data_IF_259407563139
#
_entry.id   IF_259407563139
#
_cell.length_a   1.000
_cell.length_b   1.000
_cell.length_c   1.000
_cell.angle_alpha   90.00
_cell.angle_beta   90.00
_cell.angle_gamma   90.00
#
_symmetry.space_group_name_H-M   'P 1'
#
loop_
_entity.id
_entity.type
_entity.pdbx_description
1 polymer ?
#
# COMPACT_ATOMS: atom_id res chain seq x y z
N UNK A 1 14.56 -0.70 24.37
CA UNK A 1 15.51 -0.42 23.07
C UNK A 1 17.00 -1.06 23.37
N UNK A 2 16.39 -1.81 22.37
CA UNK A 2 18.75 -2.92 21.98
C UNK A 2 19.62 -1.89 21.96
N UNK A 3 20.51 -1.76 22.51
CA UNK A 3 21.76 -1.30 21.57
C UNK A 3 22.52 -1.97 20.48
N UNK A 4 23.03 -1.64 19.89
CA UNK A 4 23.25 -2.39 18.60
C UNK A 4 23.74 -3.54 18.90
N UNK A 5 24.91 -3.49 19.91
CA UNK A 5 26.14 -4.51 19.70
C UNK A 5 25.42 -5.81 21.09
N UNK A 6 24.27 -4.99 21.40
CA UNK A 6 23.33 -6.46 22.41
C UNK A 6 22.18 -7.32 21.28
N UNK A 7 21.82 -7.16 19.83
CA UNK A 7 21.44 -7.56 19.12
C UNK A 7 22.35 -8.84 18.47
N UNK A 8 21.72 -9.97 18.83
CA UNK A 8 22.76 -11.28 18.31
C UNK A 8 21.93 -11.62 17.17
N UNK A 9 20.38 -11.86 17.05
CA UNK A 9 19.65 -12.92 16.99
C UNK A 9 18.17 -11.74 16.20
N UNK A 10 17.68 -11.60 15.05
CA UNK A 10 16.38 -11.19 14.60
C UNK A 10 16.23 -11.95 13.71
N UNK A 11 15.13 -12.86 13.73
CA UNK A 11 13.83 -13.49 13.10
C UNK A 11 12.64 -13.50 13.16
N UNK A 12 12.04 -14.05 12.12
CA UNK A 12 10.53 -13.74 12.06
C UNK A 12 9.58 -15.07 12.73
N UNK A 13 9.23 -14.91 13.69
CA UNK A 13 8.08 -16.18 14.15
C UNK A 13 6.90 -15.50 14.18
N UNK A 14 6.07 -16.67 14.15
CA UNK A 14 4.33 -16.58 14.10
C UNK A 14 3.79 -14.81 13.64
N UNK A 15 4.82 -14.43 12.77
CA UNK A 15 4.21 -12.84 12.22
C UNK A 15 4.87 -12.03 12.95
N UNK A 16 5.82 -12.16 13.51
CA UNK A 16 6.31 -10.92 14.64
C UNK A 16 8.05 -11.15 14.57
N UNK A 17 8.56 -9.86 14.25
CA UNK A 17 9.68 -9.54 14.43
C UNK A 17 10.42 -10.09 15.16
N UNK A 18 11.32 -10.93 15.70
CA UNK A 18 11.73 -11.23 17.27
C UNK A 18 13.39 -10.62 17.71
N UNK A 19 13.81 -10.34 18.39
CA UNK A 19 14.90 -9.71 18.69
C UNK A 19 15.41 -10.05 20.39
N UNK A 20 16.62 -11.35 19.92
CA UNK A 20 16.87 -11.94 21.19
C UNK A 20 15.66 -12.70 22.11
N UNK A 21 15.06 -13.27 20.69
CA UNK A 21 13.92 -14.24 21.57
C UNK A 21 12.40 -13.02 21.78
N UNK A 22 12.65 -11.79 21.98
CA UNK A 22 11.57 -11.12 22.59
C UNK A 22 10.75 -10.15 21.20
N UNK A 23 9.23 -10.17 21.38
CA UNK A 23 8.73 -9.84 20.43
C UNK A 23 9.27 -8.03 20.17
N UNK A 24 9.40 -7.41 18.87
CA UNK A 24 10.07 -6.18 18.52
C UNK A 24 8.54 -5.42 17.98
N UNK A 25 8.44 -5.67 16.80
CA UNK A 25 7.01 -5.55 16.00
C UNK A 25 6.47 -6.87 15.20
N UNK A 26 5.35 -6.24 14.50
CA UNK A 26 5.03 -6.98 13.91
C UNK A 26 5.66 -7.21 12.24
N UNK A 27 5.75 -8.48 12.25
CA UNK A 27 6.82 -8.90 10.30
C UNK A 27 5.64 -8.26 9.60
N UNK A 28 6.45 -7.39 8.70
CA UNK A 28 5.99 -6.50 7.89
C UNK A 28 7.00 -7.01 6.66
N UNK A 29 5.91 -7.04 5.35
CA UNK A 29 6.30 -7.88 4.38
C UNK A 29 7.77 -6.78 3.57
N UNK A 30 7.61 -5.71 4.01
CA UNK A 30 8.53 -4.83 3.38
C UNK A 30 10.17 -5.08 4.65
N UNK A 31 10.07 -5.80 5.67
CA UNK A 31 11.61 -5.92 5.61
C UNK A 31 11.79 -7.66 6.39
N UNK A 32 12.18 -8.34 5.27
CA UNK A 32 12.25 -10.01 5.88
C UNK A 32 13.62 -9.94 7.07
N UNK A 33 13.38 -10.73 8.03
CA UNK A 33 14.12 -11.00 9.49
C UNK A 33 15.67 -10.94 8.69
N UNK A 34 15.90 -12.24 7.81
CA UNK A 34 17.26 -11.82 7.28
C UNK A 34 17.88 -10.44 6.90
N UNK A 35 17.03 -9.79 6.05
CA UNK A 35 17.24 -8.44 5.77
C UNK A 35 17.92 -7.99 6.40
N UNK A 36 16.87 -7.77 7.50
CA UNK A 36 17.14 -6.97 9.00
C UNK A 36 18.12 -7.25 9.74
N UNK A 37 18.66 -8.32 10.80
CA UNK A 37 19.78 -9.54 10.83
C UNK A 37 21.12 -8.61 10.16
N UNK A 38 20.79 -9.15 8.54
CA UNK A 38 22.52 -8.34 7.93
C UNK A 38 22.67 -6.83 8.32
N UNK A 39 21.77 -6.21 8.15
CA UNK A 39 21.84 -4.71 8.28
C UNK A 39 22.08 -4.18 10.17
N UNK A 40 21.51 -5.25 10.97
CA UNK A 40 22.33 -5.29 12.16
C UNK A 40 23.36 -5.36 12.82
N UNK A 41 23.91 -6.86 12.39
CA UNK A 41 25.11 -7.20 11.76
C UNK A 41 26.88 -6.36 11.21
N UNK A 42 25.39 -5.63 9.70
CA UNK A 42 26.38 -4.24 9.25
C UNK A 42 26.71 -2.85 10.29
N UNK A 43 25.69 -2.73 11.00
CA UNK A 43 25.87 -1.59 12.04
C UNK A 43 26.63 -1.69 13.04
N UNK A 44 26.55 -3.13 13.71
CA UNK A 44 27.19 -3.80 14.95
C UNK A 44 28.81 -3.23 14.39
N UNK A 45 29.24 -4.10 13.31
CA UNK A 45 30.44 -4.08 13.09
C UNK A 45 30.90 -2.56 12.42
N UNK A 46 29.86 -1.12 12.18
CA UNK A 46 30.07 -0.12 11.84
C UNK A 46 30.23 0.77 13.33
N UNK A 47 31.34 1.77 13.00
CA UNK A 47 31.50 2.42 14.34
C UNK A 47 30.67 3.67 14.08
N UNK A 48 30.34 4.63 15.60
CA UNK A 48 29.20 5.42 15.87
C UNK A 48 29.07 6.09 14.28
N UNK A 49 30.08 6.99 14.15
CA UNK A 49 30.01 7.87 13.14
C UNK A 49 29.46 7.15 11.77
N UNK A 50 29.83 5.99 11.00
CA UNK A 50 29.46 4.99 10.14
C UNK A 50 28.15 4.77 9.94
N UNK A 51 27.35 4.63 11.33
CA UNK A 51 26.25 3.73 11.26
C UNK A 51 25.16 4.60 10.27
N UNK A 52 25.63 6.07 10.60
CA UNK A 52 23.83 6.67 10.11
C UNK A 52 23.91 6.74 8.72
N UNK A 53 25.15 7.13 7.91
CA UNK A 53 25.97 6.70 6.52
C UNK A 53 25.23 5.38 6.04
N UNK A 54 25.62 4.17 6.99
CA UNK A 54 24.99 2.86 6.50
C UNK A 54 23.09 3.26 6.58
N UNK A 55 22.49 3.58 7.58
CA UNK A 55 20.98 3.66 7.65
C UNK A 55 20.88 4.39 6.43
N UNK A 56 21.21 5.56 5.90
CA UNK A 56 20.66 6.21 5.23
C UNK A 56 20.88 5.96 3.72
N UNK A 57 22.36 4.68 3.54
CA UNK A 57 22.31 4.01 1.88
C UNK A 57 21.41 3.02 1.88
N UNK A 58 21.17 1.98 3.44
CA UNK A 58 19.94 1.77 3.56
C UNK A 58 18.37 1.98 3.06
N UNK A 59 18.14 3.19 3.26
CA UNK A 59 16.80 3.88 3.06
C UNK A 59 17.09 4.30 2.01
N UNK A 60 18.01 4.96 0.95
CA UNK A 60 18.48 5.15 -0.62
C UNK A 60 18.46 4.08 -1.01
N UNK A 61 18.58 2.95 -1.04
CA UNK A 61 18.23 1.45 -1.57
C UNK A 61 17.02 0.70 -1.85
N UNK A 62 16.40 0.92 -0.28
CA UNK A 62 15.26 0.76 -0.39
C UNK A 62 13.88 1.29 -1.33
N UNK A 63 14.32 2.25 -1.36
CA UNK A 63 13.09 3.52 -2.24
C UNK A 63 13.32 3.75 -3.02
N UNK A 64 14.29 2.98 -3.85
CA UNK A 64 14.90 3.77 -5.38
C UNK A 64 13.59 3.75 -6.60
N UNK A 65 13.51 4.67 -6.67
CA UNK A 65 12.34 4.54 -7.77
C UNK A 65 12.48 3.95 -8.92
N UNK A 66 13.27 3.64 -9.68
CA UNK A 66 13.69 3.35 -10.59
C UNK A 66 13.49 1.21 -10.50
N UNK A 67 13.75 1.21 -8.92
CA UNK A 67 13.72 -0.36 -8.90
C UNK A 67 11.86 -0.78 -8.82
N UNK A 68 11.40 0.00 -8.43
CA UNK A 68 10.32 -0.19 -8.11
C UNK A 68 9.08 -0.22 -9.06
N UNK A 69 9.64 0.98 -10.22
CA UNK A 69 9.06 1.25 -11.28
C UNK A 69 9.14 -0.05 -12.25
N UNK A 70 10.41 -0.39 -12.33
CA UNK A 70 10.95 -1.77 -13.13
C UNK A 70 10.15 -2.99 -12.61
N UNK A 71 9.95 -3.24 -11.37
CA UNK A 71 9.28 -4.45 -10.53
C UNK A 71 8.27 -4.19 -10.66
N UNK A 72 7.55 -3.53 -10.64
CA UNK A 72 5.89 -2.87 -11.02
C UNK A 72 5.52 -3.23 -12.77
N UNK A 73 5.99 -2.91 -13.40
CA UNK A 73 6.24 -3.36 -15.04
C UNK A 73 6.25 -4.65 -15.18
N UNK A 74 6.98 -5.30 -14.28
CA UNK A 74 6.86 -6.92 -14.16
C UNK A 74 5.80 -7.75 -13.94
N UNK A 75 5.52 -7.04 -12.45
CA UNK A 75 4.09 -7.32 -12.16
C UNK A 75 2.81 -7.73 -13.34
N UNK A 76 3.10 -6.21 -13.91
CA UNK A 76 1.80 -5.82 -14.85
C UNK A 76 1.83 -7.04 -15.72
N UNK A 77 3.23 -7.23 -16.19
CA UNK A 77 3.31 -7.72 -17.66
C UNK A 77 2.79 -8.99 -17.59
N UNK A 78 3.40 -9.69 -16.26
CA UNK A 78 3.31 -10.83 -16.14
C UNK A 78 1.84 -11.31 -15.50
N UNK A 79 1.42 -10.33 -14.81
CA UNK A 79 -0.27 -10.75 -14.45
C UNK A 79 -1.27 -10.25 -15.59
N UNK A 80 -1.08 -9.51 -16.56
CA UNK A 80 -1.86 -8.82 -17.75
C UNK A 80 -2.82 -10.18 -18.14
N UNK A 81 -2.26 -11.14 -18.56
CA UNK A 81 -3.03 -12.58 -18.94
C UNK A 81 -3.64 -13.16 -18.12
N UNK A 82 -3.10 -13.84 -17.09
CA UNK A 82 -4.20 -13.87 -15.89
C UNK A 82 -5.39 -12.91 -15.66
N UNK A 83 -5.17 -11.89 -15.94
CA UNK A 83 -6.57 -10.87 -15.58
C UNK A 83 -7.30 -11.14 -16.55
N UNK A 84 -6.97 -10.87 -17.56
CA UNK A 84 -7.40 -10.71 -18.52
C UNK A 84 -7.87 -12.02 -19.08
N UNK A 85 -8.03 -12.91 -18.60
CA UNK A 85 -8.80 -13.98 -19.07
C UNK A 85 -9.77 -14.70 -17.83
N UNK A 86 -9.13 -14.40 -16.68
CA UNK A 86 -10.29 -14.81 -15.60
C UNK A 86 -11.10 -13.76 -15.67
N UNK A 87 -11.18 -12.77 -16.36
CA UNK A 87 -12.68 -11.63 -16.86
C UNK A 87 -12.97 -11.81 -17.83
N UNK A 88 -12.45 -12.63 -18.89
CA UNK A 88 -13.31 -13.48 -20.44
C UNK A 88 -14.03 -14.11 -19.35
N UNK A 89 -13.47 -15.17 -18.77
CA UNK A 89 -14.42 -15.96 -17.87
C UNK A 89 -15.42 -15.47 -17.14
N UNK A 90 -15.13 -14.94 -16.82
CA UNK A 90 -16.22 -13.79 -15.44
C UNK A 90 -17.56 -13.31 -16.40
N UNK A 91 -17.15 -12.53 -17.67
CA UNK A 91 -18.07 -12.03 -18.21
C UNK A 91 -18.73 -13.36 -19.20
N UNK A 92 -18.07 -14.49 -19.78
CA UNK A 92 -18.79 -15.64 -20.18
C UNK A 92 -19.77 -16.13 -19.47
N UNK A 93 -19.09 -16.57 -17.60
CA UNK A 93 -20.29 -16.81 -16.73
C UNK A 93 -21.53 -16.09 -16.54
N UNK A 94 -21.18 -14.64 -16.47
CA UNK A 94 -22.26 -13.32 -16.15
C UNK A 94 -23.40 -13.61 -17.21
N UNK A 95 -22.51 -13.71 -18.70
CA UNK A 95 -23.55 -13.41 -19.89
C UNK A 95 -24.15 -15.22 -19.82
N UNK A 96 -24.06 -16.15 -19.25
CA UNK A 96 -24.96 -17.35 -18.86
C UNK A 96 -26.07 -16.95 -17.88
N UNK A 97 -25.32 -16.12 -17.33
CA UNK A 97 -26.39 -16.36 -16.18
C UNK A 97 -28.37 -16.12 -16.17
N UNK A 98 -28.28 -15.20 -17.25
CA UNK A 98 -29.92 -15.26 -17.81
C UNK A 98 -30.25 -17.01 -17.66
N UNK A 99 -29.38 -17.47 -18.56
CA UNK A 99 -29.90 -18.92 -19.07
C UNK A 99 -30.29 -19.90 -18.03
N UNK A 100 -29.68 -19.44 -16.82
CA UNK A 100 -29.53 -20.54 -15.62
C UNK A 100 -31.00 -20.45 -14.78
N UNK A 101 -32.04 -19.22 -15.42
CA UNK A 101 -33.41 -18.95 -14.91
C UNK A 101 -34.30 -19.66 -15.34
N UNK A 102 -35.59 -19.99 -15.31
CA UNK A 102 -36.37 -20.60 -15.55
C UNK A 102 -36.97 -19.55 -16.77
N UNK A 103 -37.54 -20.13 -17.99
CA UNK A 103 -37.84 -19.61 -18.84
C UNK A 103 -38.95 -18.53 -18.48
N UNK A 104 -39.46 -17.34 -18.73
CA UNK A 104 -40.53 -16.62 -18.96
C UNK A 104 -40.28 -15.74 -17.66
N UNK A 105 -38.84 -15.81 -16.82
CA UNK A 105 -39.09 -14.82 -15.95
C UNK A 105 -38.44 -13.52 -16.23
N UNK A 106 -37.54 -13.44 -16.86
CA UNK A 106 -36.46 -12.55 -17.59
C UNK A 106 -36.47 -12.60 -19.37
N UNK A 107 -36.69 -13.56 -19.68
CA UNK A 107 -36.62 -13.87 -21.23
C UNK A 107 -37.71 -14.75 -22.04
N UNK A 108 -38.23 -14.62 -22.95
CA UNK A 108 -39.41 -15.21 -23.67
C UNK A 108 -38.71 -16.34 -24.21
N UNK A 109 -39.52 -17.50 -24.20
CA UNK A 109 -39.34 -18.61 -24.34
C UNK A 109 -38.24 -18.81 -25.79
N UNK A 110 -38.51 -18.28 -26.82
CA UNK A 110 -37.92 -18.12 -28.35
C UNK A 110 -36.66 -17.81 -28.02
N UNK A 111 -36.18 -16.59 -26.93
CA UNK A 111 -35.07 -16.20 -26.93
C UNK A 111 -34.51 -17.13 -25.94
N UNK A 112 -34.93 -18.22 -24.87
CA UNK A 112 -34.26 -18.84 -24.39
C UNK A 112 -33.80 -19.75 -25.06
N UNK A 113 -34.54 -20.65 -26.21
CA UNK A 113 -34.59 -21.13 -26.97
C UNK A 113 -33.08 -20.93 -27.76
N UNK A 114 -33.09 -19.87 -28.19
CA UNK A 114 -31.82 -19.52 -29.02
C UNK A 114 -30.48 -18.99 -28.66
N UNK A 115 -30.93 -18.72 -27.65
CA UNK A 115 -29.62 -18.59 -26.26
C UNK A 115 -29.16 -19.98 -25.54
N UNK A 116 -29.94 -20.89 -25.23
CA UNK A 116 -29.85 -22.50 -25.29
C UNK A 116 -28.50 -22.58 -26.50
N UNK A 117 -28.72 -22.73 -27.53
CA UNK A 117 -28.14 -23.00 -28.28
C UNK A 117 -26.52 -22.45 -28.22
N UNK A 118 -26.28 -21.27 -28.21
CA UNK A 118 -25.11 -20.51 -27.69
C UNK A 118 -24.18 -20.79 -26.30
N UNK A 119 -25.44 -21.52 -25.36
CA UNK A 119 -24.56 -22.13 -24.35
C UNK A 119 -23.29 -22.53 -24.19
N UNK A 120 -22.79 -24.10 -24.93
CA UNK A 120 -21.96 -24.60 -25.15
C UNK A 120 -20.84 -24.42 -25.47
N UNK A 121 -21.04 -23.38 -26.53
CA UNK A 121 -19.71 -22.44 -27.08
C UNK A 121 -19.67 -21.47 -25.68
N UNK A 122 -20.13 -20.65 -25.29
CA UNK A 122 -19.29 -19.62 -23.88
C UNK A 122 -18.98 -20.54 -22.97
N UNK A 123 -19.86 -21.61 -22.41
CA UNK A 123 -18.89 -22.71 -21.77
C UNK A 123 -17.44 -22.70 -21.94
N UNK A 124 -17.17 -23.47 -23.21
CA UNK A 124 -16.11 -23.60 -24.05
C UNK A 124 -15.07 -22.74 -24.07
N UNK A 125 -15.83 -21.73 -24.02
CA UNK A 125 -15.09 -20.56 -24.40
C UNK A 125 -14.41 -20.26 -22.87
N UNK A 126 -15.41 -19.81 -22.11
CA UNK A 126 -15.09 -19.54 -20.35
C UNK A 126 -13.90 -20.57 -20.19
N UNK A 127 -14.25 -21.72 -20.33
CA UNK A 127 -13.19 -22.88 -20.16
C UNK A 127 -11.90 -22.82 -20.07
N UNK A 128 -12.04 -22.71 -21.40
CA UNK A 128 -10.64 -22.52 -22.09
C UNK A 128 -9.83 -20.98 -21.67
N UNK A 129 -10.73 -19.78 -21.34
CA UNK A 129 -9.80 -18.49 -20.86
C UNK A 129 -9.94 -18.81 -19.16
N UNK A 130 -10.32 -20.05 -18.43
CA UNK A 130 -9.77 -20.37 -17.47
C UNK A 130 -8.83 -21.22 -17.19
N UNK A 131 -8.64 -21.64 -18.21
CA UNK A 131 -7.04 -22.49 -18.32
C UNK A 131 -5.69 -21.75 -18.70
N UNK A 132 -6.26 -21.07 -20.31
CA UNK A 132 -5.33 -19.75 -20.32
C UNK A 132 -4.86 -18.87 -19.12
N UNK A 133 -5.66 -18.55 -18.21
CA UNK A 133 -5.46 -17.88 -17.43
C UNK A 133 -4.67 -18.45 -16.16
N UNK A 134 -5.18 -19.64 -16.15
CA UNK A 134 -4.65 -20.73 -15.01
C UNK A 134 -2.91 -21.09 -15.14
N UNK A 135 -2.51 -21.38 -16.77
CA UNK A 135 -1.69 -21.75 -16.79
C UNK A 135 -0.23 -20.42 -17.13
N UNK A 136 -0.62 -19.52 -17.32
CA UNK A 136 -0.09 -17.62 -17.41
C UNK A 136 0.23 -17.12 -16.03
N UNK A 137 -0.86 -18.01 -15.18
CA UNK A 137 -0.75 -17.32 -13.79
C UNK A 137 0.26 -18.58 -12.96
N UNK A 138 0.80 -19.81 -13.62
CA UNK A 138 1.90 -20.78 -13.18
C UNK A 138 3.08 -20.50 -13.49
N UNK A 139 2.97 -20.12 -15.14
CA UNK A 139 4.42 -19.04 -15.54
C UNK A 139 4.41 -18.10 -14.80
N UNK A 140 3.42 -17.11 -14.33
CA UNK A 140 4.00 -15.98 -13.61
C UNK A 140 4.47 -16.08 -12.86
N UNK A 141 4.17 -17.36 -11.53
CA UNK A 141 4.56 -17.30 -10.38
C UNK A 141 5.87 -18.17 -10.56
N UNK A 142 5.97 -18.93 -11.94
CA UNK A 142 7.21 -19.34 -11.59
C UNK A 142 8.41 -18.41 -12.20
N UNK A 143 8.41 -17.25 -12.74
CA UNK A 143 9.38 -16.52 -13.32
C UNK A 143 9.30 -15.62 -11.77
N UNK A 144 8.37 -15.50 -11.23
CA UNK A 144 8.34 -14.19 -9.75
C UNK A 144 8.75 -15.54 -8.59
N UNK A 145 9.51 -16.88 -8.64
CA UNK A 145 9.57 -17.85 -7.61
C UNK A 145 10.28 -17.23 -6.93
N UNK A 146 11.45 -16.41 -6.89
CA UNK A 146 12.51 -16.07 -6.30
C UNK A 146 11.81 -14.75 -5.07
N UNK A 147 10.66 -14.12 -5.00
CA UNK A 147 9.85 -13.70 -4.58
C UNK A 147 8.79 -14.32 -3.88
N UNK A 148 8.36 -15.26 -4.18
CA UNK A 148 7.28 -15.84 -3.36
C UNK A 148 7.70 -16.39 -2.12
N UNK A 149 6.58 -16.13 -0.94
CA UNK A 149 6.63 -16.63 0.11
C UNK A 149 5.79 -17.80 -0.28
N UNK A 150 6.52 -19.08 0.66
CA UNK A 150 5.31 -20.05 1.02
C UNK A 150 3.59 -20.08 0.82
N UNK A 151 3.41 -18.73 1.98
CA UNK A 151 1.97 -18.77 2.34
C UNK A 151 1.54 -17.74 0.57
N UNK A 152 2.61 -17.43 -0.18
CA UNK A 152 1.93 -16.98 -1.18
C UNK A 152 1.05 -17.84 -2.51
N UNK A 153 2.23 -18.86 -2.24
CA UNK A 153 1.58 -20.38 -3.30
C UNK A 153 0.59 -20.32 -3.06
N UNK A 154 -0.17 -20.99 -1.51
CA UNK A 154 -1.53 -21.20 -1.28
C UNK A 154 -2.01 -19.74 -1.85
N UNK A 155 -2.30 -18.90 -1.58
CA UNK A 155 -3.40 -17.79 -2.27
C UNK A 155 -3.23 -17.98 -3.88
N UNK A 156 -2.22 -18.23 -4.61
CA UNK A 156 -2.08 -18.28 -5.91
C UNK A 156 -3.03 -19.29 -6.58
N UNK A 157 -2.50 -20.76 -5.42
CA UNK A 157 -3.61 -21.66 -6.01
C UNK A 157 -4.68 -21.53 -5.90
N UNK A 158 -5.68 -20.72 -4.71
CA UNK A 158 -6.80 -20.52 -4.13
C UNK A 158 -7.31 -19.55 -5.88
N UNK A 159 -6.49 -18.71 -5.75
CA UNK A 159 -6.96 -17.44 -7.00
C UNK A 159 -6.72 -18.43 -8.47
N UNK A 160 -6.06 -19.51 -8.79
CA UNK A 160 -6.44 -20.03 -9.80
C UNK A 160 -7.09 -21.07 -9.82
N UNK A 161 -8.11 -21.85 -9.18
CA UNK A 161 -8.94 -22.37 -9.06
C UNK A 161 -10.52 -21.23 -8.69
N UNK A 162 -10.28 -20.25 -8.49
CA UNK A 162 -11.73 -19.30 -8.66
C UNK A 162 -11.70 -18.15 -9.33
N UNK A 163 -11.97 -18.17 -10.49
CA UNK A 163 -12.04 -16.77 -11.07
C UNK A 163 -11.91 -15.52 -10.61
N UNK A 164 -13.20 -15.30 -9.69
CA UNK A 164 -13.47 -13.74 -9.10
C UNK A 164 -11.72 -13.61 -8.28
N UNK A 165 -11.26 -14.76 -7.63
CA UNK A 165 -9.90 -14.56 -6.57
C UNK A 165 -8.86 -14.14 -7.77
N UNK A 166 -8.90 -15.08 -9.12
CA UNK A 166 -8.31 -14.41 -10.09
C UNK A 166 -7.68 -13.03 -10.54
N UNK A 167 -9.18 -12.22 -10.44
CA UNK A 167 -8.82 -10.41 -10.38
C UNK A 167 -7.56 -10.66 -9.10
N UNK A 168 -8.31 -10.45 -8.43
CA UNK A 168 -6.84 -9.88 -7.12
C UNK A 168 -5.69 -10.59 -7.14
N UNK A 169 -5.20 -11.13 -8.41
CA UNK A 169 -3.85 -11.88 -8.68
C UNK A 169 -2.47 -11.08 -8.47
N UNK A 170 -3.10 -9.61 -8.87
CA UNK A 170 -2.42 -8.39 -9.38
C UNK A 170 -2.05 -7.86 -7.75
N UNK A 171 -2.77 -7.79 -7.18
CA UNK A 171 -2.94 -7.28 -6.10
C UNK A 171 -1.74 -8.46 -5.06
N UNK A 172 -2.33 -9.95 -4.74
CA UNK A 172 -1.49 -10.80 -4.66
C UNK A 172 0.18 -11.08 -4.98
N UNK A 173 0.34 -11.14 -6.05
CA UNK A 173 1.77 -10.27 -6.59
C UNK A 173 2.60 -9.16 -6.14
N UNK A 174 1.90 -8.30 -5.70
CA UNK A 174 2.44 -6.79 -5.67
C UNK A 174 2.38 -7.21 -4.31
N UNK A 175 1.59 -7.90 -3.52
CA UNK A 175 1.99 -7.69 -1.82
C UNK A 175 3.16 -8.76 -1.84
N UNK A 176 3.41 -10.11 -2.60
CA UNK A 176 4.43 -10.99 -2.38
C UNK A 176 5.34 -10.18 -3.28
N UNK A 177 5.76 -8.96 -3.54
CA UNK A 177 7.20 -8.04 -3.92
C UNK A 177 7.66 -7.84 -2.47
N UNK A 178 8.42 -8.70 -2.10
CA UNK A 178 9.29 -7.93 -0.98
C UNK A 178 10.08 -6.94 -1.63
N UNK A 179 11.04 -6.07 -0.68
CA UNK A 179 9.56 -5.82 0.55
C UNK A 179 8.48 -5.24 -0.08
N UNK A 180 7.47 -5.22 0.52
CA UNK A 180 6.12 -4.91 0.24
C UNK A 180 6.07 -3.46 -0.04
N UNK A 181 5.38 -3.06 -0.94
CA UNK A 181 5.11 -1.47 -1.81
C UNK A 181 5.56 -0.65 -0.77
N UNK A 182 6.33 0.54 -0.30
CA UNK A 182 5.52 1.06 0.95
C UNK A 182 4.73 2.45 -0.60
N UNK A 183 3.76 2.47 0.26
CA UNK A 183 2.83 4.00 -0.40
C UNK A 183 3.23 4.68 -1.39
N UNK A 184 4.55 5.49 -1.22
CA UNK A 184 4.94 6.00 -1.99
C UNK A 184 5.49 5.43 -3.39
N UNK A 185 5.81 4.35 -3.33
CA UNK A 185 5.84 3.20 -4.67
C UNK A 185 4.53 3.14 -5.34
N UNK A 186 3.61 2.83 -4.60
CA UNK A 186 2.67 2.73 -5.17
C UNK A 186 2.00 4.03 -5.93
N UNK A 187 2.61 5.47 -5.62
CA UNK A 187 2.07 6.73 -6.70
C UNK A 187 2.80 6.57 -7.96
N UNK A 188 4.32 5.54 -8.27
CA UNK A 188 5.00 5.94 -9.23
C UNK A 188 4.23 5.07 -10.29
N UNK A 189 2.76 4.30 -9.85
CA UNK A 189 1.92 4.02 -10.81
C UNK A 189 1.17 4.15 -11.87
N UNK A 190 0.25 3.93 -12.65
CA UNK A 190 -0.27 4.60 -13.75
C UNK A 190 -1.51 5.19 -13.03
N UNK A 191 -1.36 5.48 -11.64
CA UNK A 191 -2.82 6.17 -10.96
C UNK A 191 -3.07 7.46 -11.15
N UNK A 192 -4.03 7.48 -11.05
CA UNK A 192 -4.47 9.13 -11.71
C UNK A 192 -4.23 10.06 -10.38
N UNK A 193 -3.58 11.41 -10.68
CA UNK A 193 -3.05 12.47 -10.28
C UNK A 193 -3.57 12.75 -8.94
N UNK A 194 -5.14 12.67 -8.63
CA UNK A 194 -5.95 12.06 -7.15
C UNK A 194 -4.99 11.38 -5.90
N UNK A 195 -5.27 9.43 -7.06
CA UNK A 195 -4.62 9.24 -5.84
C UNK A 195 -3.07 9.00 -5.30
N UNK A 196 -1.88 9.60 -6.75
CA UNK A 196 -0.81 9.49 -5.94
C UNK A 196 -0.35 10.71 -5.34
N UNK A 197 -1.73 11.92 -5.00
CA UNK A 197 -1.66 13.00 -4.26
C UNK A 197 -2.34 12.13 -2.74
N UNK A 198 -3.27 11.50 -2.99
CA UNK A 198 -3.54 10.66 -1.64
C UNK A 198 -2.46 9.68 -0.65
N UNK A 199 -2.18 9.13 -1.40
CA UNK A 199 -0.74 8.33 -0.83
C UNK A 199 0.91 9.14 -0.51
N UNK A 200 0.51 10.24 -1.76
CA UNK A 200 1.83 10.95 -1.06
C UNK A 200 1.46 11.72 0.53
N UNK A 201 0.05 12.33 0.41
CA UNK A 201 -0.24 13.20 1.24
C UNK A 201 -0.13 12.38 2.80
N UNK A 202 -0.53 10.95 3.25
CA UNK A 202 -0.68 9.66 3.85
C UNK A 202 0.66 9.61 4.17
N UNK A 203 1.57 9.26 3.36
CA UNK A 203 3.09 9.06 3.59
C UNK A 203 3.36 10.20 4.43
N UNK A 204 2.97 11.58 3.94
CA UNK A 204 3.96 12.53 4.59
C UNK A 204 3.70 13.01 5.33
N UNK A 205 2.20 12.48 5.91
CA UNK A 205 1.57 13.08 7.30
C UNK A 205 1.48 11.89 8.18
N UNK A 206 2.37 10.85 7.55
CA UNK A 206 2.72 9.40 8.52
C UNK A 206 3.95 9.74 9.25
N UNK A 207 4.64 10.64 8.66
CA UNK A 207 6.15 11.22 8.49
C UNK A 207 5.88 12.48 9.53
N UNK A 208 5.47 13.20 9.53
CA UNK A 208 5.32 14.91 10.21
C UNK A 208 4.32 14.70 11.28
N UNK A 209 3.70 13.84 11.37
CA UNK A 209 2.98 13.73 12.74
C UNK A 209 2.94 12.40 13.10
N UNK A 210 3.28 11.72 13.22
CA UNK A 210 3.60 10.04 14.02
C UNK A 210 2.70 9.76 15.04
N UNK A 211 1.92 8.47 15.00
CA UNK A 211 0.83 8.12 15.89
C UNK A 211 2.21 8.21 17.16
N UNK A 212 1.43 8.47 18.71
CA UNK A 212 2.17 8.01 19.63
C UNK A 212 2.71 7.27 20.06
N UNK A 213 4.24 6.79 20.62
CA UNK A 213 4.44 6.02 21.11
C UNK A 213 3.32 5.07 22.30
N UNK A 214 3.56 4.02 22.33
CA UNK A 214 2.34 3.73 23.75
C UNK A 214 3.07 4.18 24.66
N UNK A 215 2.06 4.35 25.97
CA UNK A 215 2.72 4.97 26.97
C UNK A 215 3.61 4.09 28.02
N UNK A 216 3.05 3.02 27.84
CA UNK A 216 3.70 1.62 28.43
C UNK A 216 5.21 1.76 28.39
N UNK A 217 6.00 2.62 28.62
CA UNK A 217 7.57 2.04 28.63
C UNK A 217 8.76 2.59 29.64
N UNK A 218 9.53 2.33 29.66
CA UNK A 218 10.49 3.19 30.44
C UNK A 218 10.95 4.48 30.01
N UNK A 219 11.06 5.46 30.58
CA UNK A 219 10.55 7.09 30.30
C UNK A 219 12.34 7.06 29.69
N UNK A 220 13.09 6.83 30.05
CA UNK A 220 14.58 6.96 29.36
C UNK A 220 14.72 6.05 28.08
N UNK A 221 14.18 5.01 27.37
CA UNK A 221 13.76 4.59 26.20
C UNK A 221 12.64 5.44 25.07
N UNK A 222 11.73 6.23 25.84
CA UNK A 222 10.75 6.58 25.27
C UNK A 222 11.41 7.85 24.64
N UNK A 223 12.50 8.65 25.23
CA UNK A 223 12.93 9.90 24.08
C UNK A 223 14.25 9.45 23.72
N UNK A 224 14.97 8.23 23.79
CA UNK A 224 15.14 7.54 22.71
C UNK A 224 14.73 7.25 21.42
N UNK A 225 13.52 6.73 21.62
CA UNK A 225 12.48 6.14 20.57
C UNK A 225 12.29 7.31 19.94
N UNK A 226 11.93 8.83 20.30
CA UNK A 226 11.53 9.40 19.90
C UNK A 226 12.66 10.40 19.06
N UNK A 227 13.87 10.62 19.54
CA UNK A 227 14.86 11.17 18.44
C UNK A 227 14.88 10.21 17.57
N UNK A 228 15.14 8.82 17.76
CA UNK A 228 15.27 7.97 16.57
C UNK A 228 14.29 8.16 15.39
N UNK A 229 13.05 8.41 15.86
CA UNK A 229 11.99 8.76 15.12
C UNK A 229 12.01 10.23 14.55
N UNK A 230 12.41 11.06 15.26
CA UNK A 230 12.35 12.38 14.87
C UNK A 230 13.71 12.73 13.48
N UNK A 231 14.84 11.51 13.67
CA UNK A 231 15.99 11.71 13.01
C UNK A 231 15.29 10.78 11.75
N UNK A 232 14.94 9.95 11.68
CA UNK A 232 14.15 9.16 10.59
C UNK A 232 13.21 10.01 10.11
N UNK A 233 12.52 10.61 10.73
CA UNK A 233 11.32 11.02 9.56
C UNK A 233 12.21 12.21 8.39
N UNK A 234 13.21 13.13 8.94
CA UNK A 234 14.07 14.34 8.51
C UNK A 234 14.78 13.35 7.25
N UNK A 235 15.56 12.23 7.73
CA UNK A 235 16.05 11.76 6.43
C UNK A 235 15.16 10.93 5.41
N UNK A 236 14.26 10.51 5.92
CA UNK A 236 12.86 9.78 5.09
C UNK A 236 12.26 10.94 4.09
N UNK A 237 11.74 12.00 4.95
CA UNK A 237 11.48 13.28 4.35
C UNK A 237 12.52 14.02 3.35
N UNK A 238 13.44 14.34 3.04
CA UNK A 238 14.98 15.14 2.75
C UNK A 238 15.42 13.85 1.34
N UNK A 239 15.17 12.57 1.75
CA UNK A 239 16.30 11.88 0.77
C UNK A 239 15.05 11.12 -0.03
N UNK A 240 14.31 10.90 0.90
CA UNK A 240 13.35 9.64 -0.14
C UNK A 240 12.13 10.37 -0.76
N UNK A 241 11.28 11.22 0.54
CA UNK A 241 10.00 11.69 -0.38
C UNK A 241 10.26 12.32 -0.81
N UNK A 242 11.03 13.99 -0.51
CA UNK A 242 11.23 14.90 -1.59
C UNK A 242 11.69 14.41 -2.80
N UNK A 243 12.38 14.04 -3.36
CA UNK A 243 12.93 13.62 -4.50
C UNK A 243 11.77 12.72 -5.45
N UNK A 244 11.39 12.32 -4.70
CA UNK A 244 9.81 10.95 -5.36
C UNK A 244 8.53 12.46 -5.76
N UNK A 245 8.20 13.58 -4.55
CA UNK A 245 7.53 14.64 -4.67
C UNK A 245 7.59 15.55 -5.71
N UNK A 246 9.01 15.53 -6.08
CA UNK A 246 9.70 16.38 -6.96
C UNK A 246 8.87 15.82 -8.72
N UNK A 247 9.48 14.79 -8.28
CA UNK A 247 9.35 13.67 -9.66
C UNK A 247 7.63 13.49 -9.98
N UNK A 248 7.20 13.99 -9.06
CA UNK A 248 5.68 13.65 -9.73
C UNK A 248 4.72 14.96 -9.50
N UNK A 249 5.56 16.14 -9.74
CA UNK A 249 5.12 16.92 -9.71
C UNK A 249 3.91 17.92 -8.40
N UNK A 250 4.55 17.22 -7.17
CA UNK A 250 3.98 17.56 -6.19
C UNK A 250 5.02 18.26 -5.15
N UNK A 251 4.58 19.57 -4.21
CA UNK A 251 5.25 20.08 -3.40
C UNK A 251 4.49 19.42 -1.75
N UNK A 252 5.91 19.24 -1.14
CA UNK A 252 4.97 18.94 0.58
C UNK A 252 4.23 20.44 1.04
N UNK A 253 3.83 21.37 0.63
CA UNK A 253 3.49 22.56 1.10
C UNK A 253 2.29 22.38 0.28
N UNK A 254 1.99 22.09 -0.97
CA UNK A 254 0.38 21.87 -1.33
C UNK A 254 -0.09 20.84 -0.98
N UNK A 255 0.57 19.76 -0.29
CA UNK A 255 0.11 18.55 -0.24
C UNK A 255 -0.43 18.72 1.60
N UNK A 256 0.03 19.35 2.34
CA UNK A 256 -0.09 20.11 3.23
C UNK A 256 -1.00 21.02 3.92
N UNK A 257 -1.29 21.76 2.39
CA UNK A 257 -2.47 22.82 2.40
C UNK A 257 -3.24 22.41 3.08
N UNK A 258 -4.07 23.52 4.31
CA UNK A 258 -5.34 23.04 4.97
C UNK A 258 -6.54 22.60 3.62
N UNK A 259 -7.17 21.73 4.42
CA UNK A 259 -8.65 21.58 3.37
C UNK A 259 -9.52 22.78 3.21
N UNK A 260 -10.11 23.06 2.15
CA UNK A 260 -11.47 24.03 1.82
C UNK A 260 -12.35 23.86 3.16
N UNK A 261 -12.57 24.32 3.97
CA UNK A 261 -13.98 24.07 5.00
C UNK A 261 -15.24 23.49 4.45
N UNK A 262 -15.61 22.72 5.42
CA UNK A 262 -16.78 21.68 4.70
C UNK A 262 -17.89 22.44 4.69
N UNK A 263 -17.45 23.30 5.82
CA UNK A 263 -19.21 24.04 6.20
C UNK A 263 -18.85 25.66 6.73
N UNK A 264 -19.40 26.57 7.45
CA UNK A 264 -19.26 27.74 7.70
C UNK A 264 -19.04 27.38 9.22
N UNK A 265 -19.08 26.28 9.85
CA UNK A 265 -18.89 26.45 11.31
C UNK A 265 -17.53 25.55 11.34
N UNK A 266 -16.70 24.73 10.31
CA UNK A 266 -15.72 24.56 10.22
C UNK A 266 -14.53 25.65 10.94
N UNK A 267 -13.59 25.69 12.23
CA UNK A 267 -12.62 26.99 12.64
C UNK A 267 -11.67 25.76 12.60
N UNK A 268 -11.27 24.67 12.92
CA UNK A 268 -9.71 23.66 12.86
C UNK A 268 -10.15 22.40 12.02
N UNK A 269 -8.90 22.03 11.95
CA UNK A 269 -8.31 20.81 10.81
C UNK A 269 -7.80 20.26 11.91
N UNK A 270 -7.39 18.81 11.34
CA UNK A 270 -6.36 17.68 11.68
C UNK A 270 -5.40 17.84 10.10
N UNK A 271 -4.39 17.89 10.92
CA UNK A 271 -3.25 18.34 9.92
C UNK A 271 -2.61 17.04 8.97
N UNK A 272 -3.15 15.70 9.68
CA UNK A 272 -2.66 14.20 9.45
C UNK A 272 -3.89 13.81 8.50
N UNK A 273 -5.24 14.10 8.82
CA UNK A 273 -6.21 13.04 8.01
C UNK A 273 -7.48 14.19 7.45
N UNK A 274 -6.97 15.28 7.72
CA UNK A 274 -7.51 16.68 6.92
C UNK A 274 -9.03 16.73 7.30
N UNK A 275 -9.27 15.44 8.55
CA UNK A 275 -10.73 15.98 9.01
C UNK A 275 -11.14 17.43 9.69
N UNK A 276 -12.31 18.32 9.56
CA UNK A 276 -12.53 19.44 9.98
C UNK A 276 -13.11 19.55 11.36
N UNK A 277 -13.20 20.21 12.13
CA UNK A 277 -13.94 20.50 13.56
C UNK A 277 -14.53 21.64 14.07
N UNK A 278 -15.43 21.70 14.64
CA UNK A 278 -16.85 23.10 15.28
C UNK A 278 -15.43 23.79 16.62
N UNK A 279 -14.25 22.89 16.97
CA UNK A 279 -13.41 23.52 17.97
C UNK A 279 -12.45 23.68 17.66
N UNK A 280 -11.77 24.66 18.23
CA UNK A 280 -10.36 25.16 18.13
C UNK A 280 -8.91 24.43 18.82
N UNK A 281 -9.78 23.38 20.37
CA UNK A 281 -8.93 23.24 21.17
C UNK A 281 -9.42 21.77 21.01
N UNK A 282 -7.94 20.70 21.84
CA UNK A 282 -8.03 19.89 22.11
C UNK A 282 -7.37 18.75 20.87
N UNK A 283 -7.24 17.23 20.48
CA UNK A 283 -6.85 16.58 18.96
C UNK A 283 -8.40 16.25 18.38
N UNK A 284 -8.05 15.39 17.22
CA UNK A 284 -8.51 14.55 16.50
C UNK A 284 -8.43 12.99 17.65
N UNK A 285 -9.34 12.15 16.88
CA UNK A 285 -9.69 10.70 18.05
C UNK A 285 -7.96 10.15 17.77
N UNK A 286 -7.22 10.51 16.84
CA UNK A 286 -5.88 9.52 16.85
C UNK A 286 -5.30 10.38 17.75
N UNK A 287 -4.78 11.44 18.59
CA UNK A 287 -4.50 11.99 19.37
C UNK A 287 -3.35 13.28 18.43
N UNK A 288 -3.46 13.87 17.40
CA UNK A 288 -3.00 15.32 16.72
C UNK A 288 -3.81 16.24 17.03
N UNK A 289 -2.80 17.17 17.53
CA UNK A 289 -3.44 18.57 17.40
C UNK A 289 -4.06 19.15 17.04
N UNK A 290 -5.13 20.14 16.89
CA UNK A 290 -6.01 20.42 15.41
C UNK A 290 -4.85 21.63 15.44
N UNK A 291 -4.75 21.96 14.04
CA UNK A 291 -4.25 23.52 13.40
C UNK A 291 -6.15 24.07 13.05
N UNK A 292 -5.63 25.39 13.30
CA UNK A 292 -6.77 26.59 13.12
C UNK A 292 -7.01 26.62 11.78
N UNK A 293 -8.05 26.84 10.87
CA UNK A 293 -8.61 26.71 9.45
C UNK A 293 -8.74 28.51 9.55
N UNK A 294 -7.69 28.50 8.63
CA UNK A 294 -7.60 30.33 8.18
C UNK A 294 -9.26 30.58 7.42
N UNK A 295 -9.88 31.30 7.71
CA UNK A 295 -11.17 32.01 7.27
C UNK A 295 -10.75 32.55 5.96
N UNK A 296 -10.81 32.28 4.67
CA UNK A 296 -10.23 33.70 3.67
C UNK A 296 -11.54 34.86 3.99
N UNK A 297 -10.60 35.87 4.30
CA UNK A 297 -11.43 37.26 4.65
C UNK A 297 -12.40 37.09 3.41
N UNK A 298 -13.72 36.74 4.56
CA UNK A 298 -15.29 37.34 3.50
C UNK A 298 -14.75 38.64 2.84
N UNK A 299 -14.06 38.78 1.49
CA UNK A 299 -14.34 40.09 0.84
C UNK A 299 -15.60 40.69 1.25
N UNK A 300 -15.64 41.72 1.91
CA UNK A 300 -16.79 42.59 2.34
C UNK A 300 -17.51 42.77 1.00
N UNK A 301 -18.37 42.12 0.52
CA UNK A 301 -19.10 42.23 -0.75
C UNK A 301 -19.52 43.96 -0.21
N UNK A 302 -19.48 44.70 -0.85
CA UNK A 302 -19.36 46.37 -0.79
C UNK A 302 -21.15 46.10 -2.31
N UNK A 303 -22.34 45.83 -0.99
CA UNK A 303 -23.53 46.07 -1.57
C UNK A 303 -23.49 47.72 -2.36
N UNK A 304 -23.54 47.82 -3.20
CA UNK A 304 -23.46 49.20 -4.09
C UNK A 304 -24.50 49.25 -4.41
N UNK A 305 -25.28 50.18 -3.53
CA UNK A 305 -26.71 50.45 -3.89
C UNK A 305 -27.32 51.15 -5.29
#
# INVERSE_FOLDING_TARGET
>A
MWRWDEIETVVEREGWMVINGRPFCPAAPAWPAAELQRLVLALRQAGVETRAACLRRELARQFRPAHWARRQQLVRRVSRWPVVANTLALLALAALSPAALPPGVLLSKEVAERLAQFVPGLLAAGALAFVVGAVAAVLAARRLRRWLTPGTVKVILVALLFPPQGLRWRRVLTDAMRPAPHPLLLVSGPGGRSVRRELALATLADVRWPLPLPERGDIGRLAEAAAMRKWYAAEFEGRVLGPWLAQAGLTAEELLAPPPPDSAASCAYCPRCGSQFVRTDGGCPRGIALVELKRPRRQQVTSAK
#
